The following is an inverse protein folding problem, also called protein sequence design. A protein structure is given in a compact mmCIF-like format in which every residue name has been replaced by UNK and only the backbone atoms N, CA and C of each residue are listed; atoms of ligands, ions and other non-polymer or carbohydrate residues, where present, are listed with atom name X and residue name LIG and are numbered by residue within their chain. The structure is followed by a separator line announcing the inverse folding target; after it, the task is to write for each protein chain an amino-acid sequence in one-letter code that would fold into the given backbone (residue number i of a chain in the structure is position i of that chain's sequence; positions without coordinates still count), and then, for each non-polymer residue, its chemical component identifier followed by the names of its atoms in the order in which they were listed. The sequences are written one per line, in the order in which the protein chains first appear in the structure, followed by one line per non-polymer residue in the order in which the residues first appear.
data_IF_101490121457
#
_entry.id   IF_101490121457
#
_cell.length_a   1.000
_cell.length_b   1.000
_cell.length_c   1.000
_cell.angle_alpha   90.00
_cell.angle_beta   90.00
_cell.angle_gamma   90.00
#
_symmetry.space_group_name_H-M   'P 1'
#
loop_
_entity.id
_entity.type
_entity.pdbx_description
1 polymer ?
#
# COMPACT_ATOMS: atom_id res chain seq x y z
N UNK A 1 16.80 46.38 0.72
CA UNK A 1 15.71 45.97 1.91
C UNK A 1 16.31 44.63 2.01
N UNK A 2 16.78 44.00 2.64
CA UNK A 2 17.39 43.03 3.08
C UNK A 2 16.32 41.77 3.65
N UNK A 3 15.91 40.72 3.34
CA UNK A 3 15.21 39.36 3.43
C UNK A 3 16.50 38.80 3.79
N UNK A 4 17.02 37.77 4.47
CA UNK A 4 17.94 37.05 5.18
C UNK A 4 16.78 35.83 5.03
N UNK A 5 17.69 34.67 4.19
CA UNK A 5 16.81 33.59 3.95
C UNK A 5 17.86 32.58 4.79
N UNK A 6 17.75 32.44 5.90
CA UNK A 6 18.44 31.80 6.78
C UNK A 6 18.69 29.92 6.28
N UNK A 7 19.80 29.40 6.10
CA UNK A 7 20.25 28.00 5.69
C UNK A 7 19.76 27.66 6.67
N UNK A 8 18.52 26.50 6.46
CA UNK A 8 18.57 24.94 7.32
C UNK A 8 19.17 23.75 6.13
N UNK A 9 20.59 23.46 6.38
CA UNK A 9 20.80 22.27 5.50
C UNK A 9 20.72 21.46 6.49
N UNK A 10 18.74 20.64 6.48
CA UNK A 10 19.18 19.44 7.05
C UNK A 10 20.03 18.31 6.37
N UNK A 11 21.06 18.06 7.39
CA UNK A 11 22.07 16.57 6.73
C UNK A 11 21.09 15.30 7.05
N UNK A 12 20.27 15.45 6.32
CA UNK A 12 19.78 13.74 5.80
C UNK A 12 21.06 13.18 5.74
N UNK A 13 21.02 11.91 6.86
CA UNK A 13 22.39 11.14 7.17
C UNK A 13 21.77 10.08 5.68
N UNK A 14 21.80 10.73 4.53
CA UNK A 14 21.51 9.09 3.54
C UNK A 14 22.12 7.93 4.47
N UNK A 15 22.13 7.19 4.85
CA UNK A 15 22.45 5.64 4.89
C UNK A 15 22.36 5.37 3.50
N UNK A 16 23.05 5.50 2.44
CA UNK A 16 23.30 5.17 1.53
C UNK A 16 24.16 3.43 1.31
N UNK A 17 23.50 2.44 1.09
CA UNK A 17 24.15 1.31 1.89
C UNK A 17 23.48 0.25 2.02
N UNK A 18 22.27 -0.26 2.18
CA UNK A 18 22.08 -1.28 2.33
C UNK A 18 20.79 -2.37 1.62
N UNK A 19 20.48 -1.52 0.28
CA UNK A 19 19.43 -2.23 -0.56
C UNK A 19 19.31 -3.37 -1.13
N UNK A 20 20.90 -4.02 -1.46
CA UNK A 20 20.79 -4.47 -2.30
C UNK A 20 20.92 -6.24 -1.18
N UNK A 21 21.27 -5.62 -0.19
CA UNK A 21 21.06 -7.10 0.60
C UNK A 21 20.16 -7.25 1.79
N UNK A 22 19.35 -6.00 1.56
CA UNK A 22 18.11 -5.68 2.78
C UNK A 22 17.23 -6.32 2.90
N UNK A 23 16.19 -7.23 1.54
CA UNK A 23 15.12 -8.19 1.64
C UNK A 23 15.61 -9.71 2.31
N UNK A 24 16.50 -9.91 2.43
CA UNK A 24 17.00 -11.44 2.77
C UNK A 24 16.76 -11.26 4.48
N UNK A 25 18.09 -10.09 5.12
CA UNK A 25 18.04 -8.99 5.70
C UNK A 25 16.67 -9.29 6.95
N UNK A 26 15.60 -8.22 5.94
CA UNK A 26 14.20 -8.08 6.40
C UNK A 26 13.76 -9.14 7.05
N UNK A 27 13.27 -10.08 6.03
CA UNK A 27 12.75 -11.36 5.90
C UNK A 27 13.63 -12.30 6.96
N UNK A 28 14.73 -12.19 7.85
CA UNK A 28 15.46 -12.80 8.86
C UNK A 28 15.02 -12.46 10.40
N UNK A 29 14.58 -11.11 10.10
CA UNK A 29 14.36 -10.35 11.49
C UNK A 29 13.06 -10.69 12.07
N UNK A 30 12.96 -10.47 13.28
CA UNK A 30 11.43 -10.55 14.36
C UNK A 30 10.77 -9.74 13.87
N UNK A 31 9.72 -9.68 14.04
CA UNK A 31 8.28 -8.90 13.88
C UNK A 31 8.59 -7.41 14.64
N UNK A 32 8.62 -8.08 15.70
CA UNK A 32 9.56 -6.43 17.20
C UNK A 32 10.73 -6.14 16.55
N UNK A 33 11.46 -6.33 15.73
CA UNK A 33 13.16 -6.07 15.50
C UNK A 33 12.65 -5.74 13.77
N UNK A 34 11.45 -5.54 12.98
CA UNK A 34 10.82 -4.99 12.14
C UNK A 34 10.56 -3.54 12.47
N UNK A 35 9.81 -3.70 13.66
CA UNK A 35 8.44 -2.66 13.89
C UNK A 35 9.98 -1.32 14.47
N UNK A 36 11.20 -2.09 15.27
CA UNK A 36 11.96 -0.61 15.96
C UNK A 36 12.67 -0.19 14.77
N UNK A 37 13.41 -1.05 13.64
CA UNK A 37 13.95 -0.62 12.38
C UNK A 37 12.90 0.11 12.12
N UNK A 38 11.63 -0.06 11.38
CA UNK A 38 10.41 0.99 10.96
C UNK A 38 10.21 2.24 12.38
N UNK A 39 10.42 2.33 13.12
CA UNK A 39 10.39 3.09 13.97
C UNK A 39 11.57 4.38 14.14
N UNK A 40 12.86 3.55 13.90
CA UNK A 40 13.55 4.46 13.55
C UNK A 40 13.80 5.09 11.93
N UNK A 41 13.00 4.50 10.98
CA UNK A 41 13.38 5.05 9.89
C UNK A 41 11.96 6.04 9.59
N UNK A 42 10.85 6.30 10.61
CA UNK A 42 10.11 7.03 10.89
C UNK A 42 8.99 7.32 10.01
N UNK A 43 8.94 6.40 8.26
CA UNK A 43 7.71 6.68 7.24
C UNK A 43 8.06 5.70 6.85
N UNK A 44 6.46 5.73 6.42
CA UNK A 44 5.89 4.41 4.77
C UNK A 44 5.28 5.17 4.07
N UNK A 45 5.28 5.59 2.74
CA UNK A 45 4.54 5.73 2.21
C UNK A 45 3.49 4.94 1.60
N UNK A 46 2.08 5.61 0.92
CA UNK A 46 1.53 4.20 0.56
C UNK A 46 0.67 4.64 -0.24
N UNK A 47 0.87 4.13 -1.37
CA UNK A 47 -0.02 4.46 -2.93
C UNK A 47 -1.26 3.62 -2.97
N UNK A 48 -1.92 4.66 -2.33
CA UNK A 48 -3.50 4.26 -2.47
C UNK A 48 -4.31 5.17 -3.14
N UNK A 49 -5.31 4.27 -4.34
CA UNK A 49 -6.17 5.59 -5.25
C UNK A 49 -7.41 5.42 -4.26
N UNK A 50 -7.51 4.56 -3.56
CA UNK A 50 -9.53 4.24 -2.91
C UNK A 50 -9.64 4.66 -1.98
N UNK A 51 -11.18 4.94 -1.27
CA UNK A 51 -11.20 5.80 0.09
C UNK A 51 -10.38 6.73 0.47
N UNK A 52 -9.68 7.08 0.02
CA UNK A 52 -8.66 7.92 0.70
C UNK A 52 -8.71 8.64 1.96
N UNK A 53 -9.92 9.66 1.87
CA UNK A 53 -10.47 10.11 3.43
C UNK A 53 -10.31 8.87 4.32
N UNK A 54 -11.29 7.52 4.30
CA UNK A 54 -11.01 6.61 5.59
C UNK A 54 -9.70 5.90 5.37
N UNK A 55 -8.95 5.76 4.45
CA UNK A 55 -7.47 5.34 4.76
C UNK A 55 -6.73 6.41 5.33
N UNK A 56 -6.73 7.73 5.48
CA UNK A 56 -6.11 8.52 6.03
C UNK A 56 -6.41 8.68 7.68
N UNK A 57 -7.46 8.24 8.39
CA UNK A 57 -7.99 7.53 9.42
C UNK A 57 -7.16 6.54 10.26
N UNK A 58 -7.16 6.13 9.39
CA UNK A 58 -6.54 4.43 9.62
C UNK A 58 -4.63 4.93 9.77
N UNK A 59 -4.25 5.24 8.85
CA UNK A 59 -2.90 5.75 8.79
C UNK A 59 -2.71 6.75 10.13
N UNK A 60 -3.52 7.25 10.51
CA UNK A 60 -3.21 8.02 11.88
C UNK A 60 -3.33 7.29 12.88
N UNK A 61 -4.23 6.14 13.14
CA UNK A 61 -4.12 5.51 14.10
C UNK A 61 -3.35 4.81 13.86
N UNK A 62 -2.74 4.14 13.07
CA UNK A 62 -1.22 2.85 13.10
C UNK A 62 0.02 4.07 13.39
N UNK A 63 -0.05 5.25 13.26
CA UNK A 63 0.93 6.57 13.51
C UNK A 63 0.91 6.68 14.97
N UNK A 64 -0.05 6.86 15.28
CA UNK A 64 -0.55 6.87 17.01
C UNK A 64 -0.24 5.38 17.89
N UNK A 65 -0.40 4.08 17.34
CA UNK A 65 -0.13 2.83 17.77
C UNK A 65 1.59 3.16 17.64
N UNK A 66 2.18 2.94 16.38
CA UNK A 66 3.68 2.38 15.96
C UNK A 66 4.30 4.03 16.07
N UNK A 67 4.47 5.09 16.13
CA UNK A 67 4.87 5.97 15.96
C UNK A 67 5.42 6.18 14.83
N UNK A 68 5.23 5.50 13.33
CA UNK A 68 6.01 5.62 12.04
C UNK A 68 4.68 6.47 11.27
N UNK A 69 5.05 7.30 10.82
CA UNK A 69 4.22 8.26 10.06
C UNK A 69 3.75 7.85 8.37
N UNK A 70 2.60 7.54 8.08
CA UNK A 70 1.78 7.23 6.90
C UNK A 70 1.22 8.51 5.88
N UNK A 71 2.72 8.58 5.03
CA UNK A 71 2.28 9.31 3.74
C UNK A 71 0.99 9.04 3.15
N UNK A 72 0.15 8.69 2.31
CA UNK A 72 -0.76 8.48 1.27
C UNK A 72 -0.77 10.35 0.08
N UNK A 73 -0.39 9.99 -1.03
CA UNK A 73 -0.21 10.35 -1.79
C UNK A 73 -1.48 10.84 -2.56
N UNK A 74 -2.04 11.74 -2.88
CA UNK A 74 -2.51 12.29 -4.04
C UNK A 74 -2.41 11.48 -5.49
N UNK A 75 -3.05 10.45 -5.89
CA UNK A 75 -3.17 9.75 -6.72
C UNK A 75 -4.63 9.36 -7.67
N UNK A 76 -3.98 8.55 -8.83
CA UNK A 76 -5.20 7.75 -9.41
C UNK A 76 -4.34 6.48 -9.60
N UNK A 77 -5.56 5.68 -9.44
CA UNK A 77 -5.26 4.07 -9.91
C UNK A 77 -3.99 3.81 -10.86
N UNK A 78 -4.39 4.29 -11.95
CA UNK A 78 -3.31 4.10 -12.65
C UNK A 78 -2.07 4.90 -12.85
N UNK A 79 -2.19 5.94 -12.48
CA UNK A 79 -1.08 7.06 -12.21
C UNK A 79 0.00 6.53 -11.17
N UNK A 80 -0.54 5.63 -10.18
CA UNK A 80 -0.12 5.19 -8.84
C UNK A 80 0.78 3.85 -10.09
N UNK A 81 0.53 2.81 -10.46
CA UNK A 81 0.48 1.99 -11.29
C UNK A 81 1.98 2.27 -12.44
N UNK A 82 1.81 3.55 -13.02
CA UNK A 82 2.89 3.44 -14.20
C UNK A 82 3.62 4.48 -13.60
N UNK A 83 3.84 5.16 -12.26
CA UNK A 83 5.27 5.95 -11.42
C UNK A 83 5.39 4.74 -11.10
N UNK A 84 4.99 3.48 -10.62
CA UNK A 84 5.95 2.07 -9.90
C UNK A 84 6.39 1.41 -11.57
N UNK A 85 6.14 1.24 -12.26
CA UNK A 85 6.31 0.55 -13.61
C UNK A 85 7.49 1.63 -13.92
N UNK A 86 7.31 2.55 -14.14
CA UNK A 86 8.40 3.92 -14.32
C UNK A 86 9.86 3.71 -13.79
N UNK A 87 9.32 3.37 -12.41
CA UNK A 87 10.68 3.75 -11.39
C UNK A 87 11.34 2.47 -10.59
N UNK A 88 10.82 1.09 -10.97
CA UNK A 88 10.96 0.02 -10.45
C UNK A 88 12.91 -0.47 -10.68
N UNK A 89 13.21 -0.10 -11.58
CA UNK A 89 14.72 -0.05 -12.21
C UNK A 89 15.46 0.45 -11.13
N UNK A 90 15.08 1.55 -10.52
CA UNK A 90 15.75 2.97 -10.01
C UNK A 90 16.48 2.21 -8.53
N UNK A 91 17.32 2.25 -8.16
CA UNK A 91 17.99 1.85 -6.54
C UNK A 91 17.20 2.30 -5.69
N UNK A 92 16.78 3.93 -5.65
CA UNK A 92 15.85 3.68 -5.05
C UNK A 92 14.63 4.81 -5.60
N UNK A 93 13.39 4.58 -4.69
CA UNK A 93 12.10 4.97 -5.35
C UNK A 93 11.41 5.54 -3.77
N UNK A 94 10.05 5.73 -3.81
CA UNK A 94 9.51 6.25 -2.88
C UNK A 94 8.32 5.77 -2.73
N UNK A 95 7.73 4.37 -3.42
CA UNK A 95 6.86 3.93 -2.64
C UNK A 95 7.74 2.50 -2.40
N UNK A 96 6.78 2.43 -0.87
CA UNK A 96 7.03 1.19 0.19
C UNK A 96 5.87 0.71 -0.06
N UNK A 97 4.61 0.90 -0.18
CA UNK A 97 3.48 0.10 0.08
C UNK A 97 2.67 0.23 -1.65
N UNK A 98 2.23 -0.54 -2.35
CA UNK A 98 1.20 -0.24 -3.70
C UNK A 98 -0.34 -1.09 -3.11
N UNK A 99 -1.29 0.20 -3.46
CA UNK A 99 -1.98 -0.32 -3.52
C UNK A 99 -2.48 -0.65 -4.62
N UNK A 100 -3.22 -1.90 -5.57
CA UNK A 100 -3.94 -2.14 -6.57
C UNK A 100 -5.12 -2.98 -6.66
N UNK A 101 -5.80 -2.69 -8.02
CA UNK A 101 -7.15 -3.23 -7.94
C UNK A 101 -6.48 -5.07 -8.49
N UNK A 102 -7.28 -6.45 -8.24
CA UNK A 102 -7.03 -7.61 -8.24
C UNK A 102 -6.81 -7.67 -10.31
N UNK A 103 -7.72 -6.96 -10.74
CA UNK A 103 -7.71 -6.81 -12.29
C UNK A 103 -6.17 -6.36 -12.67
N UNK A 104 -5.47 -5.99 -12.04
CA UNK A 104 -3.94 -5.60 -12.26
C UNK A 104 -3.00 -6.32 -11.78
N UNK A 105 -3.16 -7.74 -11.27
CA UNK A 105 -2.34 -8.50 -10.55
C UNK A 105 -1.47 -9.17 -11.63
N UNK A 106 -1.20 -9.17 -12.94
CA UNK A 106 -0.48 -9.83 -13.78
C UNK A 106 0.13 -9.01 -14.09
N UNK A 107 0.20 -7.66 -14.14
CA UNK A 107 1.15 -6.35 -14.80
C UNK A 107 2.59 -6.85 -14.36
N UNK A 108 2.71 -7.32 -13.85
CA UNK A 108 4.29 -7.87 -13.06
C UNK A 108 4.40 -9.24 -12.27
N UNK A 109 5.31 -9.61 -12.62
CA UNK A 109 5.57 -10.76 -11.67
C UNK A 109 5.92 -10.33 -9.90
N UNK A 110 5.34 -10.16 -8.78
CA UNK A 110 5.71 -9.78 -7.52
C UNK A 110 7.14 -10.31 -6.99
N UNK A 111 7.42 -11.37 -7.44
CA UNK A 111 9.00 -12.49 -7.42
C UNK A 111 10.20 -11.41 -7.40
N UNK A 112 9.98 -11.02 -8.84
CA UNK A 112 10.82 -10.19 -9.21
C UNK A 112 10.97 -8.69 -8.43
N UNK A 113 9.87 -8.03 -8.07
CA UNK A 113 9.93 -6.50 -7.53
C UNK A 113 9.39 -6.79 -6.40
N UNK A 114 8.98 -7.18 -5.42
CA UNK A 114 8.00 -6.87 -4.32
C UNK A 114 9.16 -7.15 -3.23
N UNK A 115 9.17 -7.42 -2.35
CA UNK A 115 9.13 -7.43 -1.03
C UNK A 115 8.59 -9.14 -0.64
N UNK A 116 9.34 -10.05 -0.14
CA UNK A 116 8.47 -11.43 0.38
C UNK A 116 8.95 -12.84 -0.35
N UNK A 117 8.91 -13.94 -0.12
CA UNK A 117 7.22 -13.83 0.77
C UNK A 117 7.59 -13.68 1.84
N UNK A 118 6.05 -13.09 2.33
CA UNK A 118 6.07 -12.44 3.97
C UNK A 118 5.41 -13.34 4.95
N UNK A 119 5.01 -14.85 4.66
CA UNK A 119 3.79 -15.32 5.44
C UNK A 119 4.91 -15.80 6.76
N UNK A 120 6.15 -15.70 6.71
CA UNK A 120 6.55 -15.79 7.47
C UNK A 120 7.28 -14.96 8.97
N UNK A 121 6.94 -13.75 8.38
CA UNK A 121 7.38 -12.77 8.92
C UNK A 121 6.29 -11.80 9.80
N UNK A 122 5.16 -11.63 8.60
CA UNK A 122 3.89 -10.62 9.00
C UNK A 122 3.46 -11.73 10.22
N UNK A 123 2.81 -10.73 11.16
CA UNK A 123 1.97 -11.81 12.08
C UNK A 123 0.41 -11.59 11.57
N UNK A 124 0.00 -13.19 12.15
CA UNK A 124 -1.10 -13.16 11.64
C UNK A 124 -1.60 -13.55 10.04
N UNK A 125 -0.14 -13.69 9.56
CA UNK A 125 -0.42 -13.73 8.30
C UNK A 125 -1.01 -15.56 7.06
N UNK A 126 -1.25 -16.39 8.09
CA UNK A 126 -2.53 -17.45 7.81
C UNK A 126 -3.70 -17.14 8.14
N UNK A 127 -4.38 -15.82 8.56
CA UNK A 127 -5.98 -15.01 9.02
C UNK A 127 -5.75 -14.72 7.47
N UNK A 128 -4.27 -14.52 6.64
CA UNK A 128 -4.67 -12.95 5.42
C UNK A 128 -4.84 -13.76 4.44
N UNK A 129 -5.52 -13.35 2.93
CA UNK A 129 -6.25 -13.61 2.08
C UNK A 129 -4.76 -13.24 0.80
N UNK A 130 -4.56 -14.05 0.20
CA UNK A 130 -3.59 -14.19 -0.56
C UNK A 130 -4.39 -14.99 -2.10
N UNK A 131 -5.36 -15.64 -2.27
CA UNK A 131 -6.60 -15.97 -3.62
C UNK A 131 -6.80 -14.67 -3.64
N UNK A 132 -6.72 -13.62 -4.68
CA UNK A 132 -7.52 -12.51 -4.61
C UNK A 132 -8.05 -12.23 -5.91
N UNK A 133 -9.26 -12.37 -6.51
CA UNK A 133 -10.08 -12.24 -7.52
C UNK A 133 -9.72 -13.37 -8.48
N UNK A 134 -9.34 -14.61 -7.71
CA UNK A 134 -8.93 -15.75 -8.97
C UNK A 134 -7.78 -16.21 -9.05
N UNK A 135 -6.57 -15.15 -8.68
CA UNK A 135 -5.50 -15.09 -9.07
C UNK A 135 -4.73 -15.26 -7.39
N UNK A 136 -3.24 -16.19 -7.49
CA UNK A 136 -2.57 -16.61 -6.16
C UNK A 136 -1.66 -15.21 -6.01
N UNK A 137 -1.53 -14.35 -4.61
CA UNK A 137 -0.69 -13.54 -4.77
C UNK A 137 0.41 -13.80 -4.28
N UNK A 138 0.96 -15.12 -3.83
CA UNK A 138 2.25 -15.64 -3.79
C UNK A 138 2.60 -15.58 -2.35
N UNK A 139 2.07 -14.81 -1.53
CA UNK A 139 2.51 -14.04 -0.13
C UNK A 139 3.67 -13.08 -0.15
N UNK A 140 3.38 -12.68 -1.40
CA UNK A 140 3.56 -11.21 -1.98
C UNK A 140 2.69 -10.25 -2.31
N UNK A 141 1.59 -10.60 -2.26
CA UNK A 141 0.46 -9.60 -1.94
C UNK A 141 -0.55 -10.18 -1.08
N UNK A 142 -1.35 -8.72 -0.50
CA UNK A 142 -2.61 -9.69 0.59
C UNK A 142 -3.38 -8.64 0.25
N UNK A 143 -4.69 -9.23 0.47
CA UNK A 143 -6.04 -8.62 0.17
C UNK A 143 -6.52 -7.54 1.80
N UNK A 144 -6.38 -6.54 1.63
CA UNK A 144 -6.80 -5.72 2.53
C UNK A 144 -8.03 -4.88 2.14
N UNK A 145 -9.04 -4.92 1.29
CA UNK A 145 -10.26 -4.50 1.18
C UNK A 145 -10.90 -5.61 -0.14
N UNK A 146 -11.81 -5.34 0.07
CA UNK A 146 -13.18 -6.43 -0.94
C UNK A 146 -14.06 -5.42 -1.03
N UNK A 147 -14.69 -5.57 -2.44
CA UNK A 147 -15.83 -4.46 -2.86
C UNK A 147 -16.68 -5.83 -3.27
N UNK A 148 -18.36 -5.73 -3.73
CA UNK A 148 -19.17 -6.07 -4.43
C UNK A 148 -19.43 -4.62 -5.34
N UNK A 149 -19.67 -5.36 -6.26
CA UNK A 149 -20.52 -4.17 -7.64
C UNK A 149 -22.62 -4.42 -7.39
N UNK A 150 -23.12 -3.39 -7.16
CA UNK A 150 -24.18 -3.74 -6.55
C UNK A 150 -24.95 -2.15 -7.48
N UNK A 151 -26.62 -2.94 -7.74
CA UNK A 151 -27.18 -1.39 -8.29
C UNK A 151 -27.39 -0.81 -7.08
N UNK A 152 -27.62 0.18 -7.30
CA UNK A 152 -27.70 1.70 -6.32
C UNK A 152 -29.00 2.06 -7.03
N UNK A 153 -30.36 2.18 -6.37
CA UNK A 153 -31.32 2.91 -6.84
C UNK A 153 -32.13 3.81 -5.73
N UNK A 154 -33.13 4.96 -6.31
CA UNK A 154 -33.69 5.98 -5.98
C UNK A 154 -34.63 5.56 -5.49
N UNK A 155 -35.15 4.77 -4.22
CA UNK A 155 -36.49 4.65 -3.43
C UNK A 155 -37.37 5.44 -3.62
N UNK A 156 -37.47 6.82 -3.43
CA UNK A 156 -38.39 7.92 -3.92
C UNK A 156 -39.43 7.67 -5.09
N UNK A 157 -38.23 6.65 -6.24
CA UNK A 157 -38.74 6.71 -7.25
C UNK A 157 -38.90 5.18 -7.82
N UNK A 158 -38.43 4.63 -7.41
CA UNK A 158 -38.89 2.78 -7.74
C UNK A 158 -38.80 2.27 -6.63
N UNK A 159 -40.43 1.60 -6.40
CA UNK A 159 -40.44 0.85 -4.73
C UNK A 159 -39.50 -0.68 -4.99
N UNK A 160 -39.69 -1.03 -3.56
CA UNK A 160 -38.70 -2.14 -3.39
C UNK A 160 -39.11 -3.44 -4.42
N UNK A 161 -40.37 -4.02 -4.77
CA UNK A 161 -40.66 -3.96 -4.89
C UNK A 161 -40.82 -4.75 -6.84
N UNK A 162 -40.69 -3.35 -7.10
CA UNK A 162 -39.70 -3.10 -8.74
C UNK A 162 -38.50 -3.28 -8.94
N UNK A 163 -37.97 -3.65 -7.96
CA UNK A 163 -36.35 -3.51 -8.44
C UNK A 163 -36.22 -4.71 -8.93
N UNK A 164 -35.44 -4.47 -10.21
CA UNK A 164 -34.78 -5.59 -11.06
C UNK A 164 -33.34 -6.41 -10.21
N UNK A 165 -34.23 -7.83 -10.31
CA UNK A 165 -33.12 -9.26 -9.51
C UNK A 165 -32.10 -9.61 -10.26
N UNK A 166 -32.59 -9.54 -11.71
CA UNK A 166 -31.90 -10.45 -12.49
C UNK A 166 -31.02 -9.31 -13.57
N UNK A 167 -30.10 -10.13 -14.55
CA UNK A 167 -29.74 -8.81 -15.71
C UNK A 167 -30.56 -9.07 -16.88
N UNK A 168 -31.97 -9.61 -16.88
CA UNK A 168 -33.14 -9.36 -17.91
C UNK A 168 -34.24 -8.58 -17.49
N UNK A 169 -34.62 -8.10 -15.72
CA UNK A 169 -35.29 -7.43 -15.78
C UNK A 169 -35.03 -5.77 -15.90
#
# INVERSE_FOLDING_TARGET
MLRSLIATVATAAFATGAFAGGHSELLGKSWDEIVAQAQEEGQVSWFVWYFQPRYREVAKAFTEEYGIEVVIPEGTHEGNIEKFLAERNRDAGDIDVLAMGTDRIDLFDPTEIALGPLNDVLPEAANMRTELGGHDGMHYAYGYWGNQTGIAYDPDKISEDELPQTVED
#
